data_IF_400728129067
#
_entry.id   IF_400728129067
#
_cell.length_a   1.000
_cell.length_b   1.000
_cell.length_c   1.000
_cell.angle_alpha   90.00
_cell.angle_beta   90.00
_cell.angle_gamma   90.00
#
_symmetry.space_group_name_H-M   'P 1'
#
loop_
_entity.id
_entity.type
_entity.pdbx_description
1 polymer ?
#
# COMPACT_ATOMS: atom_id res chain seq x y z
N UNK A 1 12.43 5.20 -4.84
CA UNK A 1 11.96 3.90 -5.16
C UNK A 1 13.04 3.22 -4.73
N UNK A 2 12.44 1.89 -4.21
CA UNK A 2 13.45 1.25 -3.17
C UNK A 2 14.03 -0.12 -4.02
N UNK A 3 13.43 -0.64 -5.19
CA UNK A 3 13.30 -1.52 -6.76
C UNK A 3 13.05 -2.83 -5.37
N UNK A 4 12.51 -3.01 -4.82
CA UNK A 4 11.76 -4.35 -4.03
C UNK A 4 11.78 -5.04 -5.44
N UNK A 5 11.45 -6.61 -4.93
CA UNK A 5 11.41 -7.78 -5.60
C UNK A 5 12.10 -7.63 -7.27
N UNK A 6 11.12 -7.56 -8.13
CA UNK A 6 11.98 -7.31 -9.76
C UNK A 6 11.62 -6.00 -10.37
N UNK A 7 10.90 -5.16 -9.19
CA UNK A 7 10.52 -3.69 -9.89
C UNK A 7 11.95 -2.52 -10.05
N UNK A 8 12.63 -3.15 -9.58
CA UNK A 8 14.52 -2.48 -10.00
C UNK A 8 14.73 -2.85 -11.68
N UNK A 9 14.14 -3.71 -12.25
CA UNK A 9 14.72 -4.74 -13.29
C UNK A 9 13.56 -4.30 -14.20
N UNK A 10 12.10 -3.36 -14.07
CA UNK A 10 11.63 -3.56 -15.18
C UNK A 10 11.37 -1.77 -15.65
N UNK A 11 12.39 -1.13 -15.39
CA UNK A 11 12.72 0.62 -15.60
C UNK A 11 10.83 1.39 -16.08
N UNK A 12 10.65 1.42 -15.13
CA UNK A 12 9.49 2.66 -15.22
C UNK A 12 9.73 3.83 -14.36
N UNK A 13 9.10 4.93 -14.76
CA UNK A 13 8.54 6.12 -13.69
C UNK A 13 7.31 6.45 -13.46
N UNK A 14 7.17 6.53 -11.93
CA UNK A 14 5.79 6.80 -10.58
C UNK A 14 5.76 7.93 -11.72
N UNK A 15 4.19 7.49 -12.15
CA UNK A 15 3.01 8.64 -12.79
C UNK A 15 2.22 9.95 -11.74
N UNK A 16 2.77 11.15 -12.06
CA UNK A 16 2.67 12.06 -11.28
C UNK A 16 1.65 13.62 -11.72
N UNK A 17 1.15 13.97 -10.73
CA UNK A 17 0.26 15.04 -11.72
C UNK A 17 0.38 16.11 -10.51
N UNK A 18 0.27 17.56 -10.92
CA UNK A 18 0.20 18.38 -10.22
C UNK A 18 -0.64 19.23 -9.37
N UNK A 19 -1.65 18.38 -9.84
CA UNK A 19 -3.21 18.47 -9.45
C UNK A 19 -3.29 18.17 -8.01
N UNK A 20 -3.47 19.14 -7.04
CA UNK A 20 -4.09 18.45 -5.74
C UNK A 20 -5.29 17.85 -5.46
N UNK A 21 -6.10 17.92 -6.52
CA UNK A 21 -7.68 17.95 -6.41
C UNK A 21 -8.17 16.38 -6.36
N UNK A 22 -9.42 15.54 -6.64
CA UNK A 22 -9.86 14.76 -6.61
C UNK A 22 -9.91 14.11 -8.14
N UNK A 23 -9.50 14.95 -9.10
CA UNK A 23 -9.56 15.09 -10.12
C UNK A 23 -8.24 14.68 -10.88
N UNK A 24 -6.73 14.92 -10.07
CA UNK A 24 -5.23 14.37 -10.24
C UNK A 24 -5.28 13.27 -9.62
N UNK A 25 -5.82 13.19 -8.42
CA UNK A 25 -6.15 11.23 -8.06
C UNK A 25 -6.39 10.41 -8.90
N UNK A 26 -7.59 10.73 -9.68
CA UNK A 26 -8.22 9.89 -10.87
C UNK A 26 -7.44 9.86 -11.90
N UNK A 27 -6.58 10.64 -12.36
CA UNK A 27 -5.82 11.09 -13.73
C UNK A 27 -4.58 9.81 -13.57
N UNK A 28 -3.93 9.80 -11.55
CA UNK A 28 -2.93 8.79 -11.23
C UNK A 28 -3.16 8.14 -11.63
N UNK A 29 -4.51 7.36 -11.37
CA UNK A 29 -4.86 6.07 -10.95
C UNK A 29 -4.91 5.52 -12.30
N UNK A 30 -5.72 5.86 -13.08
CA UNK A 30 -6.22 5.80 -14.71
C UNK A 30 -4.75 5.59 -15.58
N UNK A 31 -3.68 6.17 -15.12
CA UNK A 31 -2.08 6.39 -15.90
C UNK A 31 -1.38 4.74 -15.14
N UNK A 32 -1.46 5.18 -14.10
CA UNK A 32 -0.89 4.06 -13.31
C UNK A 32 -1.95 2.24 -13.84
N UNK A 33 -2.46 2.60 -14.06
CA UNK A 33 -3.30 1.22 -14.78
C UNK A 33 -2.74 0.55 -16.15
N UNK A 34 -2.60 1.66 -16.73
CA UNK A 34 -1.57 1.54 -17.85
C UNK A 34 -0.77 1.03 -18.21
N UNK A 35 0.23 1.95 -17.14
CA UNK A 35 1.60 1.70 -16.72
C UNK A 35 1.75 0.47 -15.93
N UNK A 36 0.76 -0.20 -15.25
CA UNK A 36 0.41 -1.50 -14.53
C UNK A 36 0.82 -2.51 -15.53
N UNK A 37 -0.10 -2.41 -16.59
CA UNK A 37 -0.13 -3.39 -18.09
C UNK A 37 0.60 -3.98 -18.91
N UNK A 38 1.38 -2.38 -18.71
CA UNK A 38 3.11 -2.27 -19.94
C UNK A 38 3.99 -3.15 -18.73
N UNK A 39 4.59 -2.97 -17.60
CA UNK A 39 4.47 -3.64 -16.53
C UNK A 39 4.97 -4.90 -16.35
N UNK A 40 3.45 -5.71 -16.70
CA UNK A 40 3.12 -6.87 -16.89
C UNK A 40 3.47 -7.32 -17.92
N UNK A 41 3.85 -6.78 -18.81
CA UNK A 41 4.10 -7.28 -20.61
C UNK A 41 5.79 -7.02 -20.66
N UNK A 42 6.31 -6.20 -19.72
CA UNK A 42 7.62 -6.51 -19.65
C UNK A 42 7.99 -7.71 -18.76
N UNK A 43 7.77 -7.69 -17.63
CA UNK A 43 7.65 -9.03 -16.74
C UNK A 43 7.79 -10.54 -17.66
N UNK A 44 6.50 -10.75 -18.32
CA UNK A 44 6.35 -11.21 -18.97
C UNK A 44 7.43 -11.78 -20.33
N UNK A 45 8.11 -10.60 -20.38
CA UNK A 45 8.98 -10.70 -21.56
C UNK A 45 10.65 -11.22 -20.98
N UNK A 46 10.65 -10.75 -20.18
CA UNK A 46 12.15 -10.64 -19.37
C UNK A 46 11.78 -11.98 -18.30
N UNK A 47 11.19 -12.69 -18.05
CA UNK A 47 10.63 -14.07 -17.05
C UNK A 47 11.56 -15.16 -16.88
N UNK A 48 12.44 -14.89 -15.92
CA UNK A 48 13.78 -15.92 -16.20
C UNK A 48 13.32 -17.64 -16.11
N UNK A 49 13.37 -18.27 -16.31
CA UNK A 49 13.28 -19.88 -15.53
C UNK A 49 13.98 -20.13 -14.45
N UNK A 50 13.54 -20.94 -13.98
CA UNK A 50 13.79 -21.37 -12.81
C UNK A 50 13.39 -22.13 -11.62
N UNK A 51 13.08 -22.46 -10.30
CA UNK A 51 12.30 -22.49 -9.12
C UNK A 51 11.54 -21.55 -8.84
N UNK A 52 10.46 -21.35 -8.90
CA UNK A 52 9.47 -20.60 -8.52
C UNK A 52 8.95 -20.53 -6.90
N UNK A 53 9.85 -21.49 -6.06
CA UNK A 53 9.47 -21.46 -4.35
C UNK A 53 10.74 -22.02 -3.91
N UNK A 54 10.95 -21.43 -3.15
CA UNK A 54 12.41 -21.69 -1.82
C UNK A 54 11.89 -22.78 -0.54
N UNK A 55 12.43 -23.88 -0.19
CA UNK A 55 11.69 -24.25 0.92
C UNK A 55 12.27 -23.44 1.95
N UNK A 56 11.55 -23.07 3.18
CA UNK A 56 12.01 -22.46 4.14
C UNK A 56 12.65 -24.04 5.24
N UNK A 57 13.64 -23.66 5.61
CA UNK A 57 13.90 -24.68 6.63
C UNK A 57 13.91 -24.83 8.14
N UNK A 58 13.90 -23.35 8.33
CA UNK A 58 13.58 -22.61 9.65
C UNK A 58 12.32 -21.71 10.17
N UNK A 59 12.50 -21.55 10.89
CA UNK A 59 11.07 -20.73 11.43
C UNK A 59 12.12 -19.11 11.91
N UNK A 60 11.18 -17.85 11.46
CA UNK A 60 12.28 -16.62 11.41
C UNK A 60 12.51 -16.74 12.94
N UNK A 61 13.58 -15.82 13.04
CA UNK A 61 14.37 -15.94 14.62
C UNK A 61 14.35 -13.91 14.41
N UNK A 62 14.01 -13.01 15.20
CA UNK A 62 14.54 -11.33 14.91
C UNK A 62 13.27 -10.70 14.47
N UNK A 63 13.24 -9.70 14.32
CA UNK A 63 12.48 -8.86 13.84
C UNK A 63 12.77 -7.75 12.36
N UNK A 64 11.95 -7.65 12.16
CA UNK A 64 11.72 -6.89 10.72
C UNK A 64 11.01 -6.07 10.19
N UNK A 65 11.24 -5.37 9.64
CA UNK A 65 10.29 -3.82 8.78
C UNK A 65 10.45 -4.05 7.44
N UNK A 66 9.11 -4.49 6.61
CA UNK A 66 9.28 -4.35 5.32
C UNK A 66 8.18 -3.19 4.95
N UNK A 67 8.36 -2.77 3.80
CA UNK A 67 7.00 -1.83 2.97
C UNK A 67 7.12 -1.94 1.74
N UNK A 68 5.83 -1.68 0.95
CA UNK A 68 5.67 -2.38 -0.06
C UNK A 68 4.76 -0.52 -0.48
N UNK A 69 4.67 -0.54 -1.77
CA UNK A 69 3.81 0.34 -2.36
C UNK A 69 2.60 -0.31 -2.89
N UNK A 70 1.56 -0.22 -2.10
CA UNK A 70 -0.21 -0.57 -2.80
C UNK A 70 -0.79 -0.14 -3.58
N UNK A 71 -2.00 -0.12 -4.46
CA UNK A 71 -2.41 0.83 -4.43
C UNK A 71 -3.09 2.22 -4.13
N UNK A 72 -3.45 2.09 -3.21
CA UNK A 72 -3.63 3.13 -1.93
C UNK A 72 -2.34 3.84 -1.41
N UNK A 73 -1.42 3.41 -1.81
CA UNK A 73 -0.03 4.28 -0.68
C UNK A 73 0.42 3.07 -0.29
N UNK A 74 1.56 3.66 0.91
CA UNK A 74 2.89 2.62 1.39
C UNK A 74 1.91 2.09 2.40
N UNK A 75 2.14 0.49 1.99
CA UNK A 75 1.69 -0.55 3.92
C UNK A 75 3.05 -0.50 4.13
N UNK A 76 2.82 -0.78 5.27
CA UNK A 76 3.92 -1.31 6.61
C UNK A 76 3.57 -2.26 6.96
N UNK A 77 5.11 -3.28 7.37
CA UNK A 77 4.60 -4.96 8.22
C UNK A 77 5.80 -4.45 9.32
N UNK A 78 5.69 -4.85 10.06
CA UNK A 78 6.67 -5.19 11.09
C UNK A 78 6.20 -6.39 11.42
N UNK A 79 7.18 -7.67 11.60
CA UNK A 79 7.08 -8.73 12.07
C UNK A 79 8.39 -9.07 13.18
N UNK A 80 7.79 -10.23 13.81
CA UNK A 80 8.65 -10.26 15.09
C UNK A 80 8.48 -12.12 15.13
N UNK A 81 9.57 -12.52 15.00
CA UNK A 81 9.65 -14.25 15.17
C UNK A 81 10.64 -14.50 16.38
N UNK A 82 10.45 -15.72 16.53
CA UNK A 82 10.82 -16.61 17.81
C UNK A 82 11.28 -17.83 18.00
N UNK A 83 11.70 -18.48 16.77
CA UNK A 83 11.89 -19.54 16.38
C UNK A 83 10.88 -20.40 15.82
N UNK A 84 9.50 -20.33 16.02
CA UNK A 84 8.64 -21.15 16.34
C UNK A 84 7.31 -21.01 15.39
N UNK A 85 6.26 -21.86 15.02
CA UNK A 85 5.42 -21.74 13.62
C UNK A 85 4.70 -20.13 14.08
N UNK A 86 4.30 -19.44 14.77
CA UNK A 86 3.57 -18.52 15.07
C UNK A 86 4.63 -17.31 15.59
N UNK A 87 4.25 -16.41 14.53
CA UNK A 87 4.89 -15.10 15.23
C UNK A 87 4.73 -14.52 15.90
N UNK A 88 6.09 -14.01 16.94
CA UNK A 88 5.62 -13.79 18.17
C UNK A 88 4.99 -11.80 18.08
N UNK A 89 5.09 -11.36 17.45
CA UNK A 89 4.06 -10.17 17.05
C UNK A 89 4.48 -9.70 15.40
N UNK A 90 2.82 -9.34 14.99
CA UNK A 90 2.77 -8.73 13.35
C UNK A 90 2.16 -7.47 13.67
N UNK A 91 2.87 -6.74 13.27
CA UNK A 91 2.05 -5.09 13.21
C UNK A 91 1.99 -5.19 11.90
N UNK A 92 0.78 -4.40 11.31
CA UNK A 92 0.58 -4.41 10.16
C UNK A 92 -0.18 -2.66 9.89
N UNK A 93 0.31 -2.00 8.90
CA UNK A 93 0.08 -0.03 8.79
C UNK A 93 -0.57 -0.46 7.46
N UNK A 94 -1.60 -0.53 7.33
CA UNK A 94 -2.54 0.18 5.88
C UNK A 94 -2.37 1.11 5.40
N UNK A 95 -2.42 1.54 3.79
CA UNK A 95 -2.46 3.12 3.67
C UNK A 95 -3.50 3.64 3.40
N UNK A 96 -4.78 3.06 3.62
CA UNK A 96 -5.83 3.74 4.15
C UNK A 96 -5.96 4.35 5.44
N UNK A 97 -5.31 3.78 6.44
CA UNK A 97 -5.09 4.40 8.01
C UNK A 97 -4.75 5.63 8.14
N UNK A 98 -3.69 5.90 7.37
CA UNK A 98 -2.67 7.59 7.55
C UNK A 98 -3.56 8.20 6.43
N UNK A 99 -4.32 7.73 5.31
CA UNK A 99 -5.27 8.49 4.76
C UNK A 99 -6.63 9.53 5.39
N UNK A 100 -6.76 8.81 6.05
CA UNK A 100 -8.34 8.53 7.05
C UNK A 100 -8.48 10.37 7.65
N UNK A 101 -6.96 10.48 8.63
CA UNK A 101 -7.09 11.84 9.59
C UNK A 101 -6.82 12.78 8.34
N UNK A 102 -6.30 13.38 7.43
CA UNK A 102 -5.93 14.40 6.68
C UNK A 102 -7.44 14.75 5.42
N UNK A 103 -8.47 13.41 5.72
CA UNK A 103 -9.60 13.41 4.99
C UNK A 103 -10.29 14.55 5.56
N UNK A 104 -10.31 14.53 6.84
CA UNK A 104 -11.04 15.66 7.53
C UNK A 104 -10.40 16.81 7.10
N UNK A 105 -9.32 17.35 6.78
CA UNK A 105 -9.04 18.64 6.51
C UNK A 105 -9.60 18.97 4.66
N UNK A 106 -9.59 17.50 3.99
CA UNK A 106 -10.18 17.79 2.52
C UNK A 106 -11.55 18.17 2.39
N UNK A 107 -12.36 17.54 3.70
CA UNK A 107 -13.60 18.30 3.66
C UNK A 107 -13.89 19.72 4.18
N UNK A 108 -13.34 20.12 4.46
CA UNK A 108 -13.63 21.42 5.02
C UNK A 108 -13.75 22.59 3.91
N UNK A 109 -14.79 23.34 3.59
CA UNK A 109 -15.23 24.26 3.40
C UNK A 109 -15.39 24.10 1.50
N UNK A 110 -16.19 22.46 1.45
CA UNK A 110 -16.81 21.50 0.53
C UNK A 110 -18.58 21.62 0.88
N UNK A 111 -18.98 20.89 -0.12
CA UNK A 111 -20.64 21.19 0.13
C UNK A 111 -20.74 19.50 0.67
N UNK A 112 -21.66 19.50 1.28
CA UNK A 112 -22.33 17.45 1.24
C UNK A 112 -22.54 17.54 0.23
N UNK A 113 -22.74 17.81 -0.61
CA UNK A 113 -22.83 17.04 -2.34
C UNK A 113 -21.48 16.63 -2.79
N UNK A 114 -20.18 17.09 -2.34
CA UNK A 114 -19.28 16.73 -2.86
C UNK A 114 -18.09 15.62 -1.86
N UNK A 115 -19.05 15.39 -0.69
CA UNK A 115 -18.68 14.24 0.58
C UNK A 115 -18.33 13.21 -0.43
N UNK A 116 -18.89 12.91 -1.19
CA UNK A 116 -19.10 10.82 -1.55
C UNK A 116 -17.40 10.91 -2.68
N UNK A 117 -17.25 12.21 -3.47
CA UNK A 117 -15.96 12.30 -4.52
C UNK A 117 -14.84 12.82 -3.70
N UNK A 118 -14.86 13.37 -2.95
CA UNK A 118 -13.53 13.53 -1.76
C UNK A 118 -13.37 12.02 -0.93
N UNK A 119 -14.27 11.78 -0.04
CA UNK A 119 -14.07 10.44 0.57
C UNK A 119 -14.04 9.08 -0.80
N UNK A 120 -13.97 9.30 -1.45
CA UNK A 120 -13.66 7.84 -2.71
C UNK A 120 -12.64 7.81 -3.30
N UNK A 121 -12.46 9.36 -3.45
CA UNK A 121 -10.98 9.45 -4.42
C UNK A 121 -9.63 8.95 -3.19
N UNK A 122 -9.78 8.67 -2.25
CA UNK A 122 -8.21 8.19 -1.36
C UNK A 122 -8.73 6.54 -1.69
N UNK A 123 -9.87 5.75 -2.43
CA UNK A 123 -9.93 4.52 -1.85
C UNK A 123 -9.80 4.00 -0.48
N UNK A 124 -10.90 4.26 0.06
CA UNK A 124 -11.50 3.72 1.62
C UNK A 124 -11.14 2.47 1.59
N UNK A 125 -10.76 1.24 2.16
CA UNK A 125 -10.64 0.43 2.26
C UNK A 125 -11.18 -0.49 4.09
N UNK A 126 -12.08 -0.51 4.49
CA UNK A 126 -12.80 -0.37 5.56
C UNK A 126 -12.42 -1.31 6.57
N UNK A 127 -11.99 -2.58 5.53
CA UNK A 127 -11.46 -3.99 6.38
C UNK A 127 -9.99 -3.71 6.56
N UNK A 128 -9.35 -2.73 6.31
CA UNK A 128 -7.86 -2.43 6.59
C UNK A 128 -7.78 -1.70 7.36
N UNK A 129 -8.85 -1.29 8.05
CA UNK A 129 -8.87 0.17 9.32
C UNK A 129 -9.57 -0.84 10.53
N UNK A 130 -9.72 -2.19 10.61
CA UNK A 130 -10.66 -3.22 11.52
C UNK A 130 -8.82 -3.66 12.51
N UNK A 131 -7.84 -3.21 12.06
CA UNK A 131 -6.76 -3.48 12.91
C UNK A 131 -6.20 -2.25 14.16
N UNK A 132 -6.98 -1.36 14.35
CA UNK A 132 -6.99 -0.44 15.35
C UNK A 132 -7.99 -0.77 16.64
N UNK A 133 -7.33 -0.64 17.95
CA UNK A 133 -8.07 -0.92 19.12
C UNK A 133 -7.25 0.84 19.19
N UNK A 134 -8.93 1.61 19.35
CA UNK A 134 -8.67 2.82 20.24
C UNK A 134 -8.82 2.65 21.79
N UNK A 135 -7.65 2.83 22.45
CA UNK A 135 -7.37 2.85 23.82
C UNK A 135 -8.29 4.02 24.22
N UNK A 136 -9.57 4.01 24.19
CA UNK A 136 -9.99 5.38 24.86
C UNK A 136 -9.30 5.25 26.80
N UNK A 137 -8.74 6.23 26.81
CA UNK A 137 -7.99 6.70 28.18
C UNK A 137 -9.20 6.92 28.87
N UNK A 138 -9.57 5.91 30.08
CA UNK A 138 -10.33 5.85 30.74
C UNK A 138 -10.58 7.13 31.55
N UNK A 139 -11.65 8.40 31.02
CA UNK A 139 -11.72 9.24 31.81
C UNK A 139 -11.41 9.72 33.27
#
# INVERSE_FOLDING_TARGET
NNGYEAYGELDFEPVVYDNCDVQGRVLVRLDECYQSVDLIKKALNQLPEGPIAVKNEKFPDGETIYRTEQPRGEVFYYAKGNNTIHLERVRIRTPTLPNIPPLLGMLVGHDVADIPAIVHSIDPCMSCTERITDIKEVA
#
